data_IF_090777870696
#
_entry.id   IF_090777870696
#
_cell.length_a   1.000
_cell.length_b   1.000
_cell.length_c   1.000
_cell.angle_alpha   90.00
_cell.angle_beta   90.00
_cell.angle_gamma   90.00
#
_symmetry.space_group_name_H-M   'P 1'
#
loop_
_entity.id
_entity.type
_entity.pdbx_description
1 polymer ?
#
# COMPACT_ATOMS: atom_id res chain seq x y z
N UNK A 1 -10.91 20.74 22.32
CA UNK A 1 -11.34 19.52 22.34
C UNK A 1 -12.39 19.32 21.09
N UNK A 2 -12.89 19.72 20.40
CA UNK A 2 -13.94 20.27 19.49
C UNK A 2 -13.11 20.06 18.10
N UNK A 3 -12.06 20.44 18.22
CA UNK A 3 -11.06 20.32 16.62
C UNK A 3 -10.44 19.14 15.97
N UNK A 4 -10.09 18.44 16.83
CA UNK A 4 -9.44 16.81 16.79
C UNK A 4 -10.42 15.64 15.97
N UNK A 5 -11.57 15.90 16.24
CA UNK A 5 -12.68 15.29 15.96
C UNK A 5 -13.22 15.27 14.93
N UNK A 6 -13.00 16.73 14.21
CA UNK A 6 -13.42 16.85 12.53
C UNK A 6 -11.96 16.42 11.85
N UNK A 7 -10.97 16.05 12.31
CA UNK A 7 -10.02 16.01 11.23
C UNK A 7 -10.30 14.49 10.87
N UNK A 8 -10.83 13.41 12.09
CA UNK A 8 -10.94 11.98 11.71
C UNK A 8 -12.44 11.83 10.80
N UNK A 9 -13.08 12.47 10.13
CA UNK A 9 -13.97 12.11 9.86
C UNK A 9 -14.27 12.48 7.80
N UNK A 10 -12.89 12.58 7.51
CA UNK A 10 -13.15 12.62 5.46
C UNK A 10 -13.69 10.85 5.90
N UNK A 11 -15.19 10.60 5.67
CA UNK A 11 -15.83 9.65 5.07
C UNK A 11 -14.94 9.36 3.76
N UNK A 12 -14.15 8.40 3.41
CA UNK A 12 -12.99 8.54 2.35
C UNK A 12 -13.31 6.94 1.64
N UNK A 13 -13.76 7.46 0.80
CA UNK A 13 -13.69 6.04 -0.63
C UNK A 13 -12.44 6.03 -0.73
N UNK A 14 -11.77 6.46 0.01
CA UNK A 14 -10.27 5.90 -0.62
C UNK A 14 -9.72 4.70 -0.14
N UNK A 15 -8.37 3.91 -0.83
CA UNK A 15 -8.70 2.79 -1.14
C UNK A 15 -7.57 2.62 0.43
N UNK A 16 -8.14 1.44 1.57
CA UNK A 16 -7.87 0.75 2.86
C UNK A 16 -5.82 1.17 2.58
N UNK A 17 -4.75 1.83 3.26
CA UNK A 17 -3.93 2.21 3.90
C UNK A 17 -3.25 1.07 3.66
N UNK A 18 -1.64 1.10 2.90
CA UNK A 18 -0.71 -0.56 2.95
C UNK A 18 -0.46 -0.59 4.43
N UNK A 19 -0.53 -0.06 5.52
CA UNK A 19 -0.20 -0.40 7.13
C UNK A 19 -1.86 -1.05 7.41
N UNK A 20 -2.55 -0.83 6.97
CA UNK A 20 -3.87 -1.51 7.53
C UNK A 20 -4.03 -3.07 7.09
N UNK A 21 -3.61 -2.89 5.70
CA UNK A 21 -3.41 -4.27 5.23
C UNK A 21 -2.39 -5.20 5.37
N UNK A 22 -1.13 -4.85 4.92
CA UNK A 22 -0.11 -5.47 5.64
C UNK A 22 0.29 -5.44 7.08
N UNK A 23 -0.26 -4.39 7.95
CA UNK A 23 0.43 -4.70 9.62
C UNK A 23 1.41 -3.44 9.44
N UNK A 24 2.06 -3.39 10.72
CA UNK A 24 2.95 -1.96 11.16
C UNK A 24 4.93 -3.01 11.12
N UNK A 25 4.74 -3.96 11.24
CA UNK A 25 6.34 -4.83 11.12
C UNK A 25 7.17 -4.06 10.49
N UNK A 26 6.76 -3.87 9.00
CA UNK A 26 7.43 -3.73 8.24
C UNK A 26 8.13 -2.16 8.64
N UNK A 27 6.70 -1.65 8.94
CA UNK A 27 7.67 0.24 9.54
C UNK A 27 8.42 0.14 10.58
N UNK A 28 7.96 -0.80 11.82
CA UNK A 28 8.94 -0.88 13.02
C UNK A 28 10.42 -1.83 12.89
N UNK A 29 10.85 -2.21 11.62
CA UNK A 29 12.14 -2.62 11.15
C UNK A 29 12.60 -1.49 10.53
N UNK A 30 11.80 -0.44 9.57
CA UNK A 30 12.68 0.42 9.01
C UNK A 30 12.98 2.24 9.74
N UNK A 31 12.57 1.70 11.43
CA UNK A 31 12.75 2.98 12.16
C UNK A 31 13.96 3.11 12.62
N UNK A 32 14.25 4.31 12.33
CA UNK A 32 15.68 4.86 12.82
C UNK A 32 15.99 4.75 13.74
N UNK A 33 14.88 5.58 14.57
CA UNK A 33 14.86 5.46 16.21
C UNK A 33 14.12 4.37 16.99
N UNK A 34 15.01 3.84 17.97
CA UNK A 34 14.09 2.61 18.79
C UNK A 34 13.42 3.25 19.98
N UNK A 35 13.26 4.51 20.14
CA UNK A 35 12.56 5.07 21.61
C UNK A 35 11.23 4.97 21.55
N UNK A 36 10.26 4.36 20.20
CA UNK A 36 9.09 4.84 19.88
C UNK A 36 8.96 3.35 18.98
N UNK A 37 7.39 2.79 18.69
CA UNK A 37 6.95 1.92 17.94
C UNK A 37 5.99 1.93 17.40
N UNK A 38 5.37 1.52 15.96
CA UNK A 38 4.40 1.76 15.35
C UNK A 38 3.02 1.02 15.84
N UNK A 39 2.00 1.21 16.19
CA UNK A 39 0.95 0.20 16.44
C UNK A 39 -0.50 0.39 15.42
N UNK A 40 -0.98 -0.22 15.56
CA UNK A 40 -2.19 0.04 14.87
C UNK A 40 -3.31 -0.48 15.78
N UNK A 41 -4.08 0.34 16.10
CA UNK A 41 -5.77 0.26 16.60
C UNK A 41 -7.05 0.50 15.87
N UNK A 42 -7.74 -0.33 16.02
CA UNK A 42 -9.08 -0.28 15.41
C UNK A 42 -10.16 -0.23 16.17
N UNK A 43 -11.07 0.62 15.81
CA UNK A 43 -12.17 1.25 16.54
C UNK A 43 -13.37 1.09 15.86
N UNK A 44 -14.70 0.41 16.21
CA UNK A 44 -15.92 0.68 15.59
C UNK A 44 -16.79 1.39 16.02
N UNK A 45 -17.60 2.12 15.53
CA UNK A 45 -18.81 3.26 16.22
C UNK A 45 -20.19 3.40 15.59
N UNK A 46 -21.11 3.20 15.82
CA UNK A 46 -22.26 3.33 15.26
C UNK A 46 -22.52 4.96 15.07
N UNK A 47 -21.90 5.98 15.72
CA UNK A 47 -22.29 7.27 15.24
C UNK A 47 -20.93 7.97 15.79
N UNK A 48 -20.84 9.04 14.84
CA UNK A 48 -19.72 9.92 15.36
C UNK A 48 -19.45 10.20 16.74
N UNK A 49 -20.50 10.69 17.66
CA UNK A 49 -20.06 10.77 19.23
C UNK A 49 -19.64 9.48 19.63
N UNK A 50 -19.71 8.77 19.56
CA UNK A 50 -19.36 7.23 20.15
C UNK A 50 -18.04 7.42 19.91
N UNK A 51 -17.91 7.45 18.45
CA UNK A 51 -16.66 6.95 17.75
C UNK A 51 -15.49 8.04 18.40
N UNK A 52 -16.05 9.75 18.81
CA UNK A 52 -15.03 10.70 19.49
C UNK A 52 -14.49 10.01 21.20
N UNK A 53 -14.80 9.31 21.66
CA UNK A 53 -14.75 8.67 22.77
C UNK A 53 -13.90 7.45 22.87
N UNK A 54 -14.78 6.72 21.48
CA UNK A 54 -13.96 5.00 21.54
C UNK A 54 -12.83 4.61 20.72
N UNK A 55 -12.37 6.28 19.78
CA UNK A 55 -11.20 6.22 19.13
C UNK A 55 -9.99 6.09 20.34
N UNK A 56 -10.03 6.92 21.01
CA UNK A 56 -8.81 6.55 22.31
C UNK A 56 -8.32 5.06 22.66
N UNK A 57 -9.78 4.54 23.00
CA UNK A 57 -9.99 3.50 24.16
C UNK A 57 -8.67 2.18 23.72
N UNK A 58 -8.39 1.78 22.28
CA UNK A 58 -7.97 1.20 22.53
C UNK A 58 -6.50 1.44 22.44
N UNK A 59 -5.81 2.43 22.37
CA UNK A 59 -4.86 3.06 22.78
C UNK A 59 -4.61 2.82 24.42
N UNK A 60 -5.56 3.54 24.97
CA UNK A 60 -5.69 3.52 26.08
C UNK A 60 -5.71 1.61 26.83
N UNK A 61 -6.15 0.71 26.66
CA UNK A 61 -6.07 -0.55 27.25
C UNK A 61 -4.64 -1.02 26.11
N UNK A 62 -4.12 -0.91 25.56
CA UNK A 62 -3.03 -1.48 25.13
C UNK A 62 -1.43 -0.96 25.98
N UNK A 63 -1.59 0.61 26.82
CA UNK A 63 -1.15 1.08 27.96
C UNK A 63 -1.51 0.03 29.05
N UNK A 64 -2.17 0.29 29.62
CA UNK A 64 -3.04 -0.75 30.50
C UNK A 64 -2.83 -2.16 30.80
N UNK A 65 -2.55 -2.96 29.22
CA UNK A 65 -2.16 -3.68 29.17
C UNK A 65 -0.87 -4.03 29.80
N UNK A 66 0.18 -3.45 28.63
CA UNK A 66 1.67 -3.61 28.73
C UNK A 66 1.83 -3.35 29.85
N UNK A 67 1.63 -2.11 30.44
CA UNK A 67 1.91 -1.71 31.85
C UNK A 67 0.96 -2.16 33.28
N UNK A 68 -0.02 -3.30 33.20
CA UNK A 68 -0.38 -3.74 34.03
C UNK A 68 -0.87 -2.71 35.35
N UNK A 69 -1.55 -1.63 34.60
CA UNK A 69 -2.37 -0.78 35.11
C UNK A 69 -4.18 -0.68 34.77
N UNK A 70 -4.94 -0.48 35.69
CA UNK A 70 -5.93 0.19 35.21
C UNK A 70 -6.64 1.01 34.43
N UNK A 71 -7.05 0.90 33.22
CA UNK A 71 -7.58 1.53 32.25
C UNK A 71 -8.12 2.99 32.37
N UNK A 72 -9.34 3.17 33.35
CA UNK A 72 -9.71 4.13 34.04
C UNK A 72 -8.20 4.96 34.88
N UNK A 73 -7.22 4.04 35.25
CA UNK A 73 -6.09 5.16 35.94
C UNK A 73 -5.39 6.24 34.87
N UNK A 74 -5.67 5.84 33.56
CA UNK A 74 -4.74 6.40 32.41
C UNK A 74 -5.38 7.64 32.28
N UNK A 75 -4.84 8.68 31.81
CA UNK A 75 -5.27 10.16 31.61
C UNK A 75 -4.67 10.74 30.34
N UNK A 76 -5.33 11.00 29.69
CA UNK A 76 -4.77 10.96 28.26
C UNK A 76 -4.74 13.19 27.98
N UNK A 77 -3.60 13.32 27.94
CA UNK A 77 -3.62 14.86 27.77
C UNK A 77 -3.03 15.16 26.06
N UNK A 78 -3.33 15.47 25.45
CA UNK A 78 -3.24 16.60 24.18
C UNK A 78 -1.69 17.74 24.29
N UNK A 79 -0.97 17.38 23.88
CA UNK A 79 0.04 18.10 23.94
C UNK A 79 0.49 19.17 22.68
N UNK A 80 -0.59 19.21 21.81
CA UNK A 80 -0.43 20.21 20.53
C UNK A 80 -0.32 19.19 19.38
N UNK A 81 -0.05 20.34 18.45
CA UNK A 81 0.20 19.21 17.09
C UNK A 81 1.86 20.22 16.42
N UNK A 82 2.20 19.22 15.68
CA UNK A 82 3.96 19.35 15.23
C UNK A 82 3.84 20.34 14.20
N UNK A 83 4.73 21.01 13.58
CA UNK A 83 5.04 21.46 12.01
C UNK A 83 3.90 21.07 10.91
N UNK A 84 3.58 19.70 11.17
CA UNK A 84 3.06 18.52 10.04
C UNK A 84 1.82 18.39 10.68
N UNK A 85 1.37 19.49 11.52
CA UNK A 85 -0.38 18.74 11.62
C UNK A 85 -0.75 17.58 12.57
N UNK A 86 0.57 16.94 13.28
CA UNK A 86 0.37 15.93 14.23
C UNK A 86 0.11 15.89 15.21
N UNK A 87 -0.91 15.49 16.48
CA UNK A 87 -1.30 15.77 17.75
C UNK A 87 -0.32 14.40 18.48
N UNK A 88 0.20 14.84 18.91
CA UNK A 88 1.14 14.21 20.20
C UNK A 88 -0.14 14.24 21.45
N UNK A 89 0.10 13.31 22.12
CA UNK A 89 -0.55 12.93 23.51
C UNK A 89 0.05 12.53 24.18
N UNK A 90 0.46 12.36 25.49
CA UNK A 90 0.59 12.24 26.92
C UNK A 90 -0.12 11.25 27.42
N UNK A 91 0.09 10.06 27.60
CA UNK A 91 -0.22 9.33 28.75
C UNK A 91 0.29 9.19 30.24
N UNK A 92 -0.44 9.63 31.31
CA UNK A 92 -0.25 9.51 32.61
C UNK A 92 -0.59 8.31 33.67
N UNK A 93 0.06 7.45 33.97
CA UNK A 93 -0.78 6.15 34.83
C UNK A 93 -0.11 5.87 35.83
N UNK A 94 -0.66 5.77 37.02
CA UNK A 94 0.06 5.03 38.34
C UNK A 94 0.80 3.43 38.03
N UNK A 95 1.58 3.27 37.98
CA UNK A 95 2.61 2.18 37.45
C UNK A 95 2.34 0.76 38.91
N UNK A 96 2.24 -0.33 38.41
CA UNK A 96 2.22 -1.59 39.73
C UNK A 96 3.33 -1.11 40.91
N UNK A 97 4.68 -0.29 40.44
CA UNK A 97 5.17 -0.19 41.69
C UNK A 97 4.80 1.67 42.78
N UNK A 98 3.86 1.77 42.14
CA UNK A 98 3.43 3.21 42.67
C UNK A 98 4.27 4.63 42.18
N UNK A 99 4.92 4.04 41.18
CA UNK A 99 5.21 5.58 40.63
C UNK A 99 4.19 6.20 39.53
N UNK A 100 4.03 7.51 39.17
CA UNK A 100 3.87 7.92 38.35
C UNK A 100 4.48 7.83 37.00
N UNK A 101 3.88 6.99 35.58
CA UNK A 101 4.54 7.07 34.68
C UNK A 101 4.23 7.54 33.16
N UNK A 102 4.64 8.04 32.54
CA UNK A 102 4.39 8.78 31.25
C UNK A 102 4.54 7.48 29.78
N UNK A 103 3.61 7.54 29.03
CA UNK A 103 3.89 6.84 27.64
C UNK A 103 3.56 8.27 26.59
N UNK A 104 4.09 8.69 25.74
CA UNK A 104 4.07 9.27 24.38
C UNK A 104 3.68 8.88 23.29
N UNK A 105 2.44 9.04 22.79
CA UNK A 105 1.80 8.42 21.28
C UNK A 105 1.45 9.92 20.06
N UNK A 106 2.39 9.74 19.43
CA UNK A 106 1.50 10.46 18.52
C UNK A 106 1.12 9.43 17.22
N UNK A 107 -0.06 10.31 16.51
CA UNK A 107 -1.13 9.68 15.43
C UNK A 107 -0.13 10.66 14.32
N UNK A 108 -0.31 9.64 13.87
CA UNK A 108 0.81 9.06 12.61
C UNK A 108 -0.10 9.43 10.92
N UNK A 109 -1.09 8.34 11.01
CA UNK A 109 -2.02 7.97 10.29
C UNK A 109 -3.60 7.62 10.82
N UNK A 110 -4.50 8.27 10.03
CA UNK A 110 -5.40 7.44 10.16
C UNK A 110 -6.44 7.07 8.77
N UNK A 111 -7.31 6.00 8.67
CA UNK A 111 -8.15 5.62 7.58
C UNK A 111 -9.63 5.39 8.56
N UNK A 112 -10.87 6.08 7.55
CA UNK A 112 -11.87 5.82 8.39
C UNK A 112 -13.13 4.69 6.93
N UNK A 113 -13.90 4.50 7.18
CA UNK A 113 -15.05 3.77 6.32
C UNK A 113 -16.31 3.79 6.89
N UNK A 114 -17.42 4.27 6.72
CA UNK A 114 -18.71 3.92 6.72
C UNK A 114 -18.54 2.67 6.11
N UNK A 115 -19.96 1.82 6.53
CA UNK A 115 -19.70 0.46 6.30
C UNK A 115 -21.66 0.47 6.67
N UNK A 116 -21.94 0.20 5.26
CA UNK A 116 -23.97 0.03 4.97
C UNK A 116 -24.46 -1.44 4.59
N UNK A 117 -24.34 -2.35 5.33
CA UNK A 117 -24.38 -4.08 5.67
C UNK A 117 -25.65 -4.28 6.56
N UNK A 118 -26.42 -5.04 5.56
CA UNK A 118 -27.59 -5.46 6.09
C UNK A 118 -27.87 -5.89 7.92
N UNK A 119 -26.45 -6.67 8.08
CA UNK A 119 -26.27 -6.74 9.61
C UNK A 119 -25.09 -6.01 10.36
N UNK A 120 -24.47 -5.05 9.35
CA UNK A 120 -23.97 -4.03 10.54
C UNK A 120 -23.80 -2.78 9.83
N UNK A 121 -24.45 -1.66 10.23
CA UNK A 121 -23.94 -0.21 9.93
C UNK A 121 -22.91 0.33 10.89
N UNK A 122 -22.44 1.68 10.31
CA UNK A 122 -21.13 2.60 11.53
C UNK A 122 -19.93 2.91 10.75
N UNK A 123 -19.36 2.98 11.39
CA UNK A 123 -17.69 3.66 11.10
C UNK A 123 -16.82 2.90 11.62
N UNK A 124 -15.92 2.01 10.14
CA UNK A 124 -14.67 1.58 10.79
C UNK A 124 -13.78 2.19 10.68
N UNK A 125 -12.66 2.94 11.99
CA UNK A 125 -11.57 3.41 11.77
C UNK A 125 -10.47 2.55 12.36
N UNK A 126 -9.56 2.83 11.62
CA UNK A 126 -8.10 2.47 11.75
C UNK A 126 -7.33 3.44 12.14
N UNK A 127 -6.15 3.46 13.38
CA UNK A 127 -5.58 4.46 13.95
C UNK A 127 -4.46 3.58 13.90
N UNK A 128 -3.13 4.40 13.25
CA UNK A 128 -1.70 4.43 13.22
C UNK A 128 -1.15 5.47 14.12
N UNK A 129 -0.49 5.06 15.38
CA UNK A 129 0.38 5.47 16.43
C UNK A 129 1.85 5.43 16.72
N UNK A 130 2.82 6.04 16.41
CA UNK A 130 3.77 5.62 16.84
C UNK A 130 3.77 6.08 18.42
N UNK A 131 4.47 4.45 19.79
CA UNK A 131 4.03 4.95 20.69
C UNK A 131 5.79 4.63 21.63
N UNK A 132 5.83 5.67 22.44
CA UNK A 132 7.21 4.94 22.82
C UNK A 132 7.05 4.34 24.02
N UNK A 133 8.06 4.19 24.49
CA UNK A 133 8.67 3.30 24.91
C UNK A 133 8.30 4.35 26.84
N UNK A 134 8.18 3.30 28.08
CA UNK A 134 7.79 4.34 29.39
C UNK A 134 8.64 5.04 29.64
N UNK A 135 8.32 6.50 30.70
CA UNK A 135 9.17 7.26 30.94
C UNK A 135 10.21 8.15 29.85
N UNK A 136 10.04 7.28 28.66
CA UNK A 136 10.92 7.89 27.43
C UNK A 136 10.28 9.18 26.48
N UNK A 137 10.60 10.64 26.61
CA UNK A 137 10.34 11.33 25.52
C UNK A 137 10.76 11.14 24.28
N UNK A 138 10.23 10.52 23.20
CA UNK A 138 10.57 10.39 22.41
C UNK A 138 10.96 11.48 21.72
N UNK A 139 12.24 11.66 20.34
CA UNK A 139 12.03 12.35 19.29
C UNK A 139 11.21 11.52 18.04
N UNK A 140 10.20 11.84 17.79
CA UNK A 140 9.36 11.00 16.70
C UNK A 140 10.18 11.68 15.92
N UNK A 141 10.18 10.87 14.77
CA UNK A 141 11.18 10.91 13.48
C UNK A 141 9.82 11.89 12.47
N UNK A 142 10.15 12.37 11.03
CA UNK A 142 9.25 12.78 10.66
C UNK A 142 8.50 11.42 9.68
N UNK A 143 7.10 11.69 9.45
CA UNK A 143 6.62 10.77 8.78
C UNK A 143 5.93 11.91 7.63
N UNK A 144 5.79 10.72 6.50
CA UNK A 144 5.60 11.24 5.41
C UNK A 144 4.92 10.05 4.66
N UNK A 145 3.16 10.73 4.18
CA UNK A 145 2.35 10.18 4.11
C UNK A 145 2.66 10.09 2.70
N UNK A 146 2.88 8.91 1.78
CA UNK A 146 2.85 8.87 0.49
C UNK A 146 2.36 7.81 -0.28
N UNK A 147 1.82 7.90 -1.33
CA UNK A 147 1.35 6.75 -2.79
C UNK A 147 2.70 6.34 -3.51
N UNK A 148 3.64 7.22 -3.77
CA UNK A 148 4.84 6.68 -4.52
C UNK A 148 5.66 5.54 -4.18
N UNK A 149 6.26 4.69 -4.77
CA UNK A 149 6.92 3.56 -4.36
C UNK A 149 8.15 3.67 -5.06
N UNK A 150 8.93 4.55 -5.53
CA UNK A 150 9.62 5.00 -6.25
C UNK A 150 10.58 3.57 -7.55
N UNK A 151 11.56 3.36 -7.77
CA UNK A 151 11.78 2.67 -8.87
C UNK A 151 11.49 1.20 -9.09
N UNK A 152 11.43 0.64 -7.57
CA UNK A 152 11.19 -0.76 -6.87
C UNK A 152 10.20 -1.92 -7.85
N UNK A 153 8.56 -0.83 -7.64
CA UNK A 153 7.82 -1.51 -8.93
C UNK A 153 8.16 -1.80 -9.88
N UNK A 154 8.91 -0.79 -11.15
CA UNK A 154 9.55 -1.01 -12.03
C UNK A 154 10.00 -2.52 -12.02
N UNK A 155 11.19 -2.41 -11.14
CA UNK A 155 12.01 -3.48 -11.19
C UNK A 155 11.18 -5.15 -11.06
N UNK A 156 10.12 -5.14 -9.94
CA UNK A 156 9.79 -6.17 -9.99
C UNK A 156 8.59 -6.58 -11.15
N UNK A 157 8.27 -5.66 -12.06
CA UNK A 157 6.99 -5.61 -12.64
C UNK A 157 7.94 -6.35 -13.80
N UNK A 158 9.13 -6.83 -14.08
CA UNK A 158 9.46 -7.79 -15.05
C UNK A 158 9.15 -8.96 -15.05
N UNK A 159 8.53 -9.43 -13.66
CA UNK A 159 7.28 -10.75 -13.44
C UNK A 159 6.07 -9.52 -13.60
N UNK A 160 5.03 -10.25 -14.90
CA UNK A 160 3.91 -9.40 -15.05
C UNK A 160 3.27 -9.60 -13.49
N UNK A 161 2.29 -8.47 -13.31
CA UNK A 161 1.76 -7.84 -12.09
C UNK A 161 2.27 -7.85 -11.19
N UNK A 162 3.61 -8.25 -10.63
CA UNK A 162 4.20 -8.02 -9.14
C UNK A 162 4.37 -6.24 -8.61
N UNK A 163 5.08 -6.13 -9.17
CA UNK A 163 5.17 -4.43 -9.13
C UNK A 163 3.58 -3.84 -8.53
N UNK A 164 2.41 -3.81 -9.01
CA UNK A 164 1.01 -3.44 -8.59
C UNK A 164 0.49 -4.36 -7.67
N UNK A 165 1.14 -5.58 -6.77
CA UNK A 165 0.87 -6.47 -5.94
C UNK A 165 1.53 -5.42 -4.90
N UNK A 166 3.24 -5.06 -5.01
CA UNK A 166 3.58 -4.42 -4.02
C UNK A 166 3.56 -3.30 -3.57
N UNK A 167 2.51 -2.25 -4.30
CA UNK A 167 2.15 -0.82 -4.57
C UNK A 167 0.70 -1.25 -4.01
N UNK A 168 0.36 -2.73 -3.43
CA UNK A 168 -0.83 -2.45 -2.79
C UNK A 168 -2.65 -3.28 -3.28
N UNK A 169 -2.16 -2.87 -5.05
CA UNK A 169 -3.08 -3.27 -5.74
C UNK A 169 -3.06 -4.16 -6.46
N UNK A 170 -3.50 -5.12 -5.58
CA UNK A 170 -3.39 -6.81 -5.61
C UNK A 170 -4.38 -7.10 -6.66
N UNK A 171 -5.71 -6.77 -6.72
CA UNK A 171 -6.63 -7.20 -7.98
C UNK A 171 -6.38 -7.20 -9.09
N UNK A 172 -5.28 -5.62 -9.28
CA UNK A 172 -4.88 -5.31 -10.82
C UNK A 172 -3.90 -6.12 -10.98
N UNK A 173 -3.00 -6.65 -10.22
CA UNK A 173 -1.39 -6.88 -10.41
C UNK A 173 -1.95 -8.53 -10.49
N UNK A 174 -2.83 -9.53 -9.70
CA UNK A 174 -3.25 -10.97 -10.46
C UNK A 174 -3.69 -10.71 -12.15
N UNK A 175 -4.89 -9.87 -12.08
CA UNK A 175 -5.30 -9.30 -13.34
C UNK A 175 -4.42 -9.90 -14.38
N UNK A 176 -3.30 -8.82 -14.16
CA UNK A 176 -2.11 -8.63 -15.14
C UNK A 176 -1.69 -10.17 -14.92
N UNK A 177 -1.04 -10.52 -14.10
CA UNK A 177 -0.81 -11.96 -13.80
C UNK A 177 -1.13 -12.83 -15.05
N UNK A 178 -2.75 -12.91 -14.34
CA UNK A 178 -3.07 -14.27 -15.20
C UNK A 178 -3.70 -13.98 -16.63
N UNK A 179 -3.70 -12.39 -17.00
CA UNK A 179 -3.82 -12.57 -18.14
C UNK A 179 -2.61 -12.83 -19.64
N UNK A 180 -1.34 -12.22 -18.75
CA UNK A 180 -0.12 -12.35 -19.11
C UNK A 180 -0.17 -14.38 -19.55
N UNK A 181 -0.39 -15.33 -18.30
CA UNK A 181 -0.02 -16.31 -18.47
C UNK A 181 -0.80 -16.95 -19.37
N UNK A 182 -2.29 -16.84 -19.92
CA UNK A 182 -2.91 -16.88 -20.46
C UNK A 182 -2.85 -16.69 -21.89
N UNK A 183 -2.37 -15.22 -22.03
CA UNK A 183 -1.55 -15.37 -23.88
C UNK A 183 -0.48 -16.11 -24.22
N UNK A 184 0.57 -15.98 -23.33
CA UNK A 184 1.83 -17.09 -23.36
C UNK A 184 1.38 -18.16 -23.35
N UNK A 185 0.54 -19.25 -22.84
CA UNK A 185 -0.27 -20.46 -23.01
C UNK A 185 -0.72 -21.12 -24.47
N UNK A 186 -1.33 -19.30 -24.38
CA UNK A 186 -2.42 -19.56 -26.00
C UNK A 186 -1.27 -19.85 -27.07
N UNK A 187 -0.28 -18.80 -27.05
CA UNK A 187 0.82 -18.25 -28.01
C UNK A 187 1.11 -19.32 -28.12
N UNK A 188 1.91 -20.66 -26.99
CA UNK A 188 2.82 -21.44 -27.06
C UNK A 188 2.12 -23.00 -27.58
N UNK A 189 0.74 -22.56 -27.37
CA UNK A 189 0.19 -23.96 -27.81
C UNK A 189 -0.62 -23.93 -29.37
N UNK A 190 -0.62 -22.90 -29.49
CA UNK A 190 -1.25 -22.22 -31.15
C UNK A 190 0.52 -22.61 -32.18
N UNK A 191 1.53 -22.40 -31.75
CA UNK A 191 2.96 -22.70 -31.90
C UNK A 191 2.80 -24.27 -32.12
N UNK A 192 2.52 -24.94 -31.43
CA UNK A 192 2.43 -26.43 -31.22
C UNK A 192 1.84 -26.74 -32.48
N UNK A 193 0.31 -26.57 -32.20
CA UNK A 193 -0.76 -26.96 -33.59
C UNK A 193 -0.27 -26.63 -34.61
N UNK A 194 0.42 -25.39 -35.24
CA UNK A 194 0.95 -24.79 -36.20
C UNK A 194 1.94 -25.93 -36.93
N UNK A 195 3.09 -26.60 -36.01
CA UNK A 195 3.77 -27.46 -36.24
C UNK A 195 3.33 -28.29 -36.06
N UNK A 196 2.19 -28.87 -35.79
CA UNK A 196 1.06 -30.21 -35.95
C UNK A 196 0.97 -30.60 -37.33
N UNK A 197 0.04 -29.51 -37.79
CA UNK A 197 -1.17 -29.10 -38.65
C UNK A 197 0.10 -29.17 -40.29
N UNK A 198 1.05 -28.48 -39.87
CA UNK A 198 2.13 -28.42 -41.02
C UNK A 198 2.63 -29.95 -41.32
N UNK A 199 3.03 -30.65 -40.57
CA UNK A 199 3.51 -31.89 -40.37
C UNK A 199 2.02 -33.05 -41.13
N UNK A 200 1.20 -33.00 -40.48
CA UNK A 200 -0.05 -33.45 -41.50
C UNK A 200 0.09 -33.48 -42.42
N UNK A 201 -0.01 -32.29 -43.39
CA UNK A 201 -0.41 -31.64 -44.72
C UNK A 201 0.50 -31.87 -45.41
N UNK A 202 2.02 -32.16 -45.10
CA UNK A 202 3.12 -33.04 -45.69
C UNK A 202 3.10 -34.55 -45.35
N UNK A 203 2.31 -34.96 -45.10
CA UNK A 203 1.55 -36.65 -44.93
C UNK A 203 0.67 -37.16 -45.75
N UNK A 204 -0.07 -35.82 -45.88
CA UNK A 204 -1.28 -36.56 -46.38
C UNK A 204 -1.67 -35.28 -47.44
N UNK A 205 -0.92 -35.45 -48.80
CA UNK A 205 -1.02 -34.45 -49.75
C UNK A 205 -2.32 -34.24 -50.22
N UNK A 206 -3.08 -34.91 -50.36
CA UNK A 206 -4.75 -35.09 -50.87
C UNK A 206 -5.51 -34.18 -50.14
N UNK A 207 -5.41 -33.92 -48.87
CA UNK A 207 -6.23 -33.34 -47.67
C UNK A 207 -5.51 -32.27 -47.16
N UNK A 208 -4.86 -31.46 -48.04
CA UNK A 208 -3.46 -30.48 -47.78
C UNK A 208 -4.05 -29.02 -46.82
N UNK A 209 -4.83 -28.45 -48.53
CA UNK A 209 -5.99 -27.57 -47.71
C UNK A 209 -6.75 -27.35 -46.81
N UNK A 210 -7.46 -28.66 -46.36
CA UNK A 210 -8.41 -27.94 -44.86
C UNK A 210 -6.59 -28.04 -43.34
N UNK A 211 -5.52 -28.62 -43.40
CA UNK A 211 -4.79 -28.64 -43.04
C UNK A 211 -3.83 -27.35 -42.58
N UNK A 212 -3.90 -26.62 -44.19
CA UNK A 212 -2.99 -25.63 -44.31
C UNK A 212 -4.33 -24.59 -43.89
N UNK A 213 -4.86 -24.57 -44.03
CA UNK A 213 -5.71 -23.60 -43.35
C UNK A 213 -6.15 -23.51 -41.89
N UNK A 214 -6.26 -24.83 -41.22
CA UNK A 214 -5.87 -25.09 -40.03
C UNK A 214 -4.74 -23.85 -39.43
N UNK A 215 -3.51 -24.56 -39.87
CA UNK A 215 -2.44 -24.03 -39.70
C UNK A 215 -2.46 -22.35 -39.77
N UNK A 216 -3.48 -21.86 -40.41
CA UNK A 216 -3.20 -20.57 -40.88
C UNK A 216 -4.15 -19.74 -39.72
N UNK A 217 -4.86 -20.01 -39.74
CA UNK A 217 -5.93 -20.07 -38.09
C UNK A 217 -5.02 -20.09 -36.88
N UNK A 218 -4.42 -20.81 -36.55
CA UNK A 218 -3.83 -21.56 -35.65
C UNK A 218 -1.95 -20.27 -35.93
N UNK A 219 -1.83 -19.99 -37.02
CA UNK A 219 -0.71 -18.45 -36.84
C UNK A 219 -0.99 -17.19 -36.79
N UNK A 220 -2.94 -17.42 -36.93
CA UNK A 220 -3.40 -15.89 -36.63
C UNK A 220 -3.27 -15.93 -35.10
N UNK A 221 -3.83 -16.82 -34.67
CA UNK A 221 -4.22 -17.23 -33.33
C UNK A 221 -2.48 -16.73 -32.08
N UNK A 222 -1.73 -17.48 -32.99
CA UNK A 222 -0.31 -17.41 -31.96
C UNK A 222 -0.08 -15.35 -32.29
N UNK A 223 -0.22 -15.43 -33.32
CA UNK A 223 0.45 -13.82 -33.73
C UNK A 223 -0.48 -12.88 -32.54
N UNK A 224 -1.76 -12.79 -32.56
CA UNK A 224 -3.02 -12.00 -31.58
C UNK A 224 -1.83 -12.12 -30.44
N UNK A 225 -2.02 -13.50 -29.27
CA UNK A 225 -1.48 -13.84 -28.53
C UNK A 225 -0.16 -12.76 -28.00
N UNK A 226 0.74 -13.22 -29.21
CA UNK A 226 2.14 -12.97 -28.38
C UNK A 226 1.71 -10.62 -28.97
N UNK A 227 1.32 -10.18 -29.90
CA UNK A 227 0.68 -8.95 -29.90
C UNK A 227 0.33 -8.76 -29.06
N UNK A 228 -1.22 -9.48 -28.12
CA UNK A 228 -1.76 -8.48 -27.11
C UNK A 228 -0.84 -8.88 -25.83
N UNK A 229 0.02 -10.00 -25.80
CA UNK A 229 0.90 -9.98 -24.48
C UNK A 229 1.89 -9.39 -24.73
N UNK A 230 2.25 -8.87 -25.79
CA UNK A 230 3.83 -7.83 -25.93
C UNK A 230 2.88 -6.01 -25.07
N UNK A 231 1.95 -5.79 -25.70
CA UNK A 231 1.14 -4.63 -25.09
C UNK A 231 0.56 -4.79 -23.77
N UNK A 232 0.24 -5.80 -23.53
CA UNK A 232 -0.10 -5.88 -21.97
C UNK A 232 1.41 -5.75 -21.12
N UNK A 233 2.45 -6.34 -21.65
CA UNK A 233 3.70 -6.55 -20.84
C UNK A 233 4.33 -5.16 -20.56
N UNK A 234 4.41 -4.29 -22.03
CA UNK A 234 4.57 -2.79 -21.75
C UNK A 234 3.62 -2.19 -21.32
N UNK A 235 2.23 -2.10 -21.15
CA UNK A 235 1.43 -1.46 -19.81
C UNK A 235 1.35 -1.55 -18.64
N UNK A 236 2.15 -2.81 -18.37
CA UNK A 236 2.52 -3.55 -17.10
C UNK A 236 3.54 -2.20 -16.64
N UNK A 237 4.68 -2.70 -17.10
CA UNK A 237 5.89 -1.52 -17.00
C UNK A 237 5.48 -0.17 -17.12
N UNK A 238 4.84 0.29 -17.53
CA UNK A 238 4.76 2.14 -17.76
C UNK A 238 3.72 2.11 -16.59
N UNK A 239 2.89 1.42 -16.30
CA UNK A 239 1.78 1.67 -15.21
C UNK A 239 2.25 0.99 -13.90
N UNK A 240 3.56 0.58 -13.58
CA UNK A 240 4.37 0.09 -12.47
C UNK A 240 5.21 1.40 -12.06
N UNK A 241 5.82 2.15 -13.08
CA UNK A 241 6.67 3.21 -12.91
C UNK A 241 6.11 4.09 -12.78
N UNK A 242 4.61 4.66 -13.46
CA UNK A 242 3.81 5.95 -13.22
C UNK A 242 2.48 5.93 -12.29
N UNK A 243 2.10 5.07 -12.11
CA UNK A 243 1.00 5.22 -11.38
C UNK A 243 1.07 5.12 -9.50
N UNK A 244 0.48 5.43 -9.04
CA UNK A 244 0.52 5.93 -7.49
C UNK A 244 -0.21 4.37 -6.61
N UNK A 245 0.68 4.28 -5.85
CA UNK A 245 0.30 2.85 -4.50
C UNK A 245 -1.02 3.14 -3.98
N UNK A 246 -0.85 2.17 -3.32
CA UNK A 246 -1.48 2.94 -1.71
C UNK A 246 -1.29 3.63 -0.65
N UNK A 247 -1.75 4.27 -0.41
CA UNK A 247 -0.78 5.35 1.03
C UNK A 247 -0.30 4.52 1.72
N UNK A 248 0.99 5.12 2.10
CA UNK A 248 1.95 4.45 2.98
C UNK A 248 2.43 4.84 3.84
N UNK A 249 3.40 5.17 5.19
CA UNK A 249 3.96 6.03 5.69
C UNK A 249 5.11 5.62 5.69
N UNK A 250 6.53 6.58 5.20
CA UNK A 250 7.28 6.54 5.08
C UNK A 250 8.39 6.97 6.43
N UNK A 251 9.07 6.72 6.70
CA UNK A 251 9.57 7.62 7.91
C UNK A 251 11.25 8.36 7.58
N UNK A 252 10.81 9.36 7.60
CA UNK A 252 12.29 10.72 7.13
C UNK A 252 12.80 10.53 8.40
N UNK A 253 14.25 9.85 8.25
CA UNK A 253 15.44 10.29 9.19
C UNK A 253 15.82 11.46 9.04
N UNK A 254 15.70 12.00 10.08
CA UNK A 254 16.44 13.76 10.40
C UNK A 254 17.72 14.07 9.48
N UNK A 255 18.51 13.25 9.71
CA UNK A 255 20.01 12.81 9.60
C UNK A 255 20.46 12.48 8.16
N UNK A 256 19.65 12.13 6.96
CA UNK A 256 19.99 11.32 6.03
C UNK A 256 20.32 13.10 4.68
N UNK A 257 21.57 12.72 4.69
CA UNK A 257 21.74 13.45 3.16
C UNK A 257 22.29 12.38 2.42
N UNK A 258 21.70 11.73 2.00
CA UNK A 258 21.10 10.69 0.93
C UNK A 258 20.15 11.36 -0.32
N UNK A 259 21.46 11.37 -1.26
CA UNK A 259 20.36 11.55 -2.35
C UNK A 259 18.92 10.93 -2.46
N UNK A 260 18.28 12.06 -2.87
CA UNK A 260 16.70 11.61 -3.45
C UNK A 260 16.73 11.73 -4.95
N UNK A 261 16.33 10.60 -5.74
CA UNK A 261 16.34 10.42 -6.96
C UNK A 261 14.96 10.47 -7.17
N UNK A 262 14.36 11.53 -8.27
CA UNK A 262 12.87 11.12 -8.69
C UNK A 262 12.93 11.15 -10.25
N UNK A 263 12.32 10.71 -10.71
CA UNK A 263 12.39 10.64 -11.85
C UNK A 263 11.35 11.04 -12.46
N UNK A 264 10.68 12.17 -13.23
CA UNK A 264 9.92 12.63 -13.66
C UNK A 264 9.16 12.66 -15.44
N UNK A 265 8.30 12.14 -16.20
CA UNK A 265 8.00 12.34 -17.53
C UNK A 265 8.17 13.92 -17.77
N UNK A 266 8.99 14.08 -18.82
CA UNK A 266 9.06 15.42 -19.07
C UNK A 266 8.66 15.50 -20.52
N UNK A 267 7.55 16.28 -20.55
CA UNK A 267 7.50 16.75 -22.30
C UNK A 267 8.03 18.18 -22.66
N UNK A 268 9.15 17.83 -23.65
CA UNK A 268 9.53 19.43 -23.92
C UNK A 268 8.98 19.81 -24.46
N UNK A 269 9.43 21.15 -25.07
CA UNK A 269 8.64 22.09 -26.07
C UNK A 269 8.40 21.98 -27.25
N UNK A 270 9.60 21.40 -27.82
CA UNK A 270 9.82 20.89 -28.93
C UNK A 270 9.12 19.20 -29.60
N UNK A 271 8.19 18.96 -28.57
CA UNK A 271 7.36 17.66 -28.56
C UNK A 271 8.23 16.43 -28.31
N UNK A 272 9.61 16.78 -27.44
CA UNK A 272 9.97 15.26 -27.20
C UNK A 272 9.69 14.70 -25.88
N UNK A 273 9.61 13.48 -26.01
CA UNK A 273 9.16 13.11 -24.39
C UNK A 273 10.20 12.49 -23.87
N UNK A 274 10.73 12.99 -22.80
CA UNK A 274 11.78 12.67 -21.84
C UNK A 274 11.50 12.23 -20.14
N UNK A 275 12.82 11.74 -19.68
CA UNK A 275 12.64 11.46 -18.22
C UNK A 275 13.47 12.22 -17.73
N UNK A 276 13.14 13.06 -17.04
CA UNK A 276 13.78 13.77 -15.93
C UNK A 276 13.95 13.27 -14.70
N UNK A 277 15.48 13.17 -14.33
CA UNK A 277 16.06 13.31 -12.91
C UNK A 277 16.48 13.99 -12.16
N UNK A 278 15.72 14.01 -11.34
CA UNK A 278 16.41 15.42 -9.63
C UNK A 278 16.43 14.56 -9.20
N UNK A 279 17.91 14.97 -8.47
CA UNK A 279 18.65 14.47 -7.24
C UNK A 279 18.10 15.95 -6.72
N UNK A 280 18.36 15.34 -5.38
CA UNK A 280 17.81 16.32 -3.82
C UNK A 280 18.90 15.58 -3.06
N UNK A 281 20.14 16.62 -2.62
CA UNK A 281 21.27 16.16 -1.88
C UNK A 281 20.79 16.66 -0.66
#
# INVERSE_FOLDING_TARGET
>A
MLLVAATCMTVSAQPKPHWVQKGVKAMNNERSNKSYGFHKFHSYGVDINQLETECFKPLMEYVSKKYGTDIGGVKLDSLGSDSCNRTTYRMTFLSQDGKVSEVFAQLVDDWSRYEDNVDSWGFEVHQLYAVSERNVQPQFDNFRLTGNYGIKPLFLSIIPGLGQIYKGQDVKGYAILGAEALLLAGGVYSVTEVGRYNRLAKKNPWVDDNYQSNATSYRQIRNACFIAGGALYIYNLIDAAISKGRRRVVVEQQNNTGAEFAFSPMISECGGIGVGMSVKF
#
